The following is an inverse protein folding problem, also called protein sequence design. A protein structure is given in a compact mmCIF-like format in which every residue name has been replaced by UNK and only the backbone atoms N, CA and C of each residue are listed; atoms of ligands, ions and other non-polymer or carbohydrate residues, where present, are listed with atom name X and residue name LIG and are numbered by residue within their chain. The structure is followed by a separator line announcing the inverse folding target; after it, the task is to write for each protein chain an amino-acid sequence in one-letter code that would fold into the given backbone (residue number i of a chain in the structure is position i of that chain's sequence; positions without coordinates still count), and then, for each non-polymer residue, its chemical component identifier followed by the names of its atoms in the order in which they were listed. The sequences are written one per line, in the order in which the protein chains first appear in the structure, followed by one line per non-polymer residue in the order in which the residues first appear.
data_IF_626546448537
#
_entry.id   IF_626546448537
#
_cell.length_a   1.000
_cell.length_b   1.000
_cell.length_c   1.000
_cell.angle_alpha   90.00
_cell.angle_beta   90.00
_cell.angle_gamma   90.00
#
_symmetry.space_group_name_H-M   'P 1'
#
loop_
_entity.id
_entity.type
_entity.pdbx_description
1 polymer ?
#
# COMPACT_ATOMS: atom_id res chain seq x y z
N UNK A 1 -5.51 -3.40 3.21
CA UNK A 1 -5.08 -1.66 3.01
C UNK A 1 -3.53 -1.56 2.64
N UNK A 2 -2.78 -1.20 1.82
CA UNK A 2 -1.56 -0.82 2.50
C UNK A 2 -1.09 0.79 2.57
N UNK A 3 -0.61 1.04 3.38
CA UNK A 3 -0.45 3.01 3.70
C UNK A 3 0.56 3.35 3.64
N UNK A 4 1.18 4.35 3.55
CA UNK A 4 2.49 5.07 3.94
C UNK A 4 2.30 6.18 5.48
N UNK A 5 0.85 6.08 5.90
CA UNK A 5 0.58 6.82 6.67
C UNK A 5 0.66 5.72 8.03
N UNK A 6 0.80 6.60 9.03
CA UNK A 6 1.07 5.18 10.36
C UNK A 6 -0.05 5.21 10.64
N UNK A 7 0.21 3.83 11.62
CA UNK A 7 -0.54 2.76 12.20
C UNK A 7 -1.72 3.35 12.98
N UNK A 8 -1.66 4.43 13.68
CA UNK A 8 -2.03 4.94 14.84
C UNK A 8 -3.30 5.99 14.14
N UNK A 9 -3.10 6.55 13.19
CA UNK A 9 -4.34 7.41 12.45
C UNK A 9 -5.14 6.02 11.87
N UNK A 10 -4.31 5.45 10.81
CA UNK A 10 -5.24 4.57 9.79
C UNK A 10 -6.02 3.31 10.18
N UNK A 11 -5.70 2.69 11.81
CA UNK A 11 -5.88 1.64 12.31
C UNK A 11 -7.49 1.83 12.54
N UNK A 12 -7.75 2.64 13.30
CA UNK A 12 -9.34 3.22 13.42
C UNK A 12 -10.08 3.33 12.12
N UNK A 13 -9.42 3.99 11.22
CA UNK A 13 -10.39 4.23 10.16
C UNK A 13 -10.01 2.52 8.88
N UNK A 14 -9.52 1.58 9.17
CA UNK A 14 -9.62 -0.03 9.13
C UNK A 14 -10.62 -0.31 9.48
N UNK A 15 -10.92 -0.06 10.85
CA UNK A 15 -11.72 -1.11 11.42
C UNK A 15 -13.26 -0.43 11.17
N UNK A 16 -13.19 1.20 10.68
CA UNK A 16 -14.80 1.55 10.65
C UNK A 16 -15.25 1.17 9.19
N UNK A 17 -14.52 1.01 8.37
CA UNK A 17 -14.39 0.38 6.90
C UNK A 17 -14.73 -0.80 7.02
N UNK A 18 -14.50 -2.23 8.17
CA UNK A 18 -14.73 -3.27 8.28
C UNK A 18 -13.62 -4.04 7.51
N UNK A 19 -12.37 -3.43 7.27
CA UNK A 19 -11.16 -4.09 6.75
C UNK A 19 -10.15 -4.58 7.63
N UNK A 20 -10.12 -6.01 7.23
CA UNK A 20 -9.44 -6.59 8.45
C UNK A 20 -7.74 -6.70 8.34
N UNK A 21 -7.15 -6.67 7.08
CA UNK A 21 -5.90 -6.43 6.98
C UNK A 21 -5.15 -4.70 6.45
N UNK A 22 -4.27 -4.50 7.29
CA UNK A 22 -3.83 -3.24 6.99
C UNK A 22 -2.46 -3.33 7.29
N UNK A 23 -1.60 -2.75 6.26
CA UNK A 23 0.17 -2.50 6.32
C UNK A 23 -0.18 -1.20 6.33
N UNK A 24 0.82 -0.62 7.61
CA UNK A 24 1.05 0.82 7.30
C UNK A 24 2.32 1.26 8.04
N UNK A 25 2.62 2.26 7.54
CA UNK A 25 4.37 2.24 8.60
C UNK A 25 3.80 2.52 10.14
N UNK A 26 4.41 1.63 11.28
CA UNK A 26 4.46 1.19 12.14
C UNK A 26 5.11 2.32 13.39
N UNK A 27 4.75 3.16 14.29
CA UNK A 27 5.13 3.78 14.98
C UNK A 27 5.82 3.25 16.24
N UNK A 28 7.10 3.71 16.49
CA UNK A 28 7.73 3.07 17.34
C UNK A 28 6.98 3.54 18.96
N UNK A 29 6.78 2.77 19.93
CA UNK A 29 6.07 2.58 20.99
C UNK A 29 7.35 2.79 22.15
N UNK A 30 7.23 3.44 23.26
CA UNK A 30 7.64 2.99 24.73
C UNK A 30 7.18 1.57 25.84
N UNK A 31 7.95 1.44 26.38
CA UNK A 31 7.77 0.55 27.62
C UNK A 31 6.41 0.26 28.15
N UNK A 32 5.72 1.70 28.01
CA UNK A 32 4.85 2.13 28.52
C UNK A 32 3.79 1.30 27.40
N UNK A 33 4.03 1.11 25.59
CA UNK A 33 3.04 1.49 25.15
C UNK A 33 2.50 2.94 24.09
N UNK A 34 3.44 4.00 24.86
CA UNK A 34 3.08 4.67 24.07
C UNK A 34 3.53 5.32 22.85
N UNK A 35 3.59 5.78 22.20
CA UNK A 35 4.02 6.71 20.05
C UNK A 35 5.54 7.22 20.78
N UNK A 36 6.51 6.95 20.47
CA UNK A 36 7.72 8.05 20.67
C UNK A 36 8.05 9.18 19.77
N UNK A 37 6.91 8.77 18.50
CA UNK A 37 7.66 10.03 17.51
C UNK A 37 8.24 9.58 16.46
N UNK A 38 9.01 8.45 16.33
CA UNK A 38 10.16 7.12 15.58
C UNK A 38 9.31 6.22 15.04
N UNK A 39 9.59 5.46 13.74
CA UNK A 39 9.10 4.83 13.13
C UNK A 39 9.94 3.38 13.28
N UNK A 40 9.13 2.65 13.08
CA UNK A 40 9.34 0.63 13.71
C UNK A 40 9.41 0.20 12.79
N UNK A 41 10.81 -0.64 12.03
CA UNK A 41 10.74 -0.89 11.20
C UNK A 41 10.77 -0.21 9.92
N UNK A 42 10.72 -0.68 8.78
CA UNK A 42 10.32 -0.70 7.41
C UNK A 42 8.65 0.01 6.90
N UNK A 43 9.23 1.72 6.43
CA UNK A 43 8.00 2.45 6.04
C UNK A 43 7.22 1.75 5.01
N UNK A 44 5.93 1.67 5.32
CA UNK A 44 5.28 1.51 4.16
C UNK A 44 4.91 2.37 2.79
N UNK A 45 6.27 2.94 2.35
CA UNK A 45 6.03 4.01 1.24
C UNK A 45 7.45 3.86 0.18
N UNK A 46 7.06 3.94 -0.65
CA UNK A 46 7.97 3.69 -2.12
C UNK A 46 7.83 1.71 -1.94
N UNK A 47 9.46 1.93 -2.51
CA UNK A 47 9.89 1.08 -2.24
C UNK A 47 9.85 -0.35 -0.94
N UNK A 48 9.90 0.53 -0.14
CA UNK A 48 9.17 0.03 1.62
C UNK A 48 7.79 -0.77 1.50
N UNK A 49 6.87 -0.26 0.66
CA UNK A 49 5.63 -0.63 0.49
C UNK A 49 5.50 -2.13 -0.44
N UNK A 50 6.75 -2.05 -1.00
CA UNK A 50 6.70 -3.94 -1.81
C UNK A 50 7.08 -4.33 -0.87
N UNK A 51 8.32 -4.08 0.01
CA UNK A 51 9.11 -4.88 1.25
C UNK A 51 7.91 -5.39 2.10
N UNK A 52 7.30 -4.65 2.54
CA UNK A 52 5.88 -4.58 3.83
C UNK A 52 5.31 -5.53 3.23
N UNK A 53 4.61 -5.34 2.07
CA UNK A 53 3.59 -6.34 1.23
C UNK A 53 4.50 -8.02 1.13
N UNK A 54 5.29 -8.15 1.07
CA UNK A 54 6.18 -9.27 1.04
C UNK A 54 6.36 -10.16 2.50
N UNK A 55 6.47 -8.86 3.28
CA UNK A 55 7.14 -9.49 4.74
C UNK A 55 5.62 -10.27 5.17
N UNK A 56 4.82 -9.38 4.77
CA UNK A 56 3.43 -9.61 5.45
C UNK A 56 2.68 -11.34 4.85
N UNK A 57 3.08 -11.60 3.75
CA UNK A 57 2.80 -12.66 2.97
C UNK A 57 3.58 -13.50 2.94
N UNK A 58 5.09 -13.23 3.62
CA UNK A 58 5.86 -14.36 3.88
C UNK A 58 5.64 -15.31 4.57
N UNK A 59 5.30 -13.98 6.08
CA UNK A 59 4.85 -14.11 7.21
C UNK A 59 3.47 -15.62 7.53
N UNK A 60 2.70 -15.37 6.60
CA UNK A 60 1.38 -16.61 5.71
C UNK A 60 2.06 -17.54 5.34
N UNK A 61 3.03 -17.51 5.00
CA UNK A 61 3.54 -19.19 4.59
C UNK A 61 3.59 -18.87 2.19
N UNK A 62 3.29 -17.42 2.38
CA UNK A 62 3.10 -17.28 0.66
C UNK A 62 4.11 -16.07 0.28
N UNK A 63 4.12 -15.88 -0.79
CA UNK A 63 4.34 -15.00 -2.35
C UNK A 63 3.28 -14.71 -2.95
N UNK A 64 3.76 -13.33 -3.63
CA UNK A 64 2.83 -12.56 -4.38
C UNK A 64 2.73 -13.21 -5.69
N UNK A 65 3.42 -14.19 -6.06
CA UNK A 65 3.65 -14.65 -7.34
C UNK A 65 2.84 -15.97 -7.11
N UNK A 66 2.30 -16.36 -5.99
CA UNK A 66 2.00 -17.21 -5.60
C UNK A 66 -0.43 -17.23 -6.23
N UNK A 67 -0.19 -16.11 -6.12
CA UNK A 67 -2.13 -15.78 -6.48
C UNK A 67 -2.09 -15.38 -8.42
N UNK A 68 -2.97 -16.32 -8.30
CA UNK A 68 -2.80 -16.19 -9.87
C UNK A 68 -3.18 -14.82 -10.55
N UNK A 69 -3.78 -13.95 -9.59
CA UNK A 69 -4.18 -12.61 -9.66
C UNK A 69 -3.98 -11.95 -8.82
N UNK A 70 -3.48 -10.62 -9.03
CA UNK A 70 -3.02 -9.57 -7.73
C UNK A 70 -3.40 -8.07 -8.25
N UNK A 71 -4.62 -7.85 -7.38
CA UNK A 71 -5.02 -6.17 -8.20
C UNK A 71 -4.16 -4.85 -7.26
N UNK A 72 -3.64 -3.86 -7.80
CA UNK A 72 -3.87 -2.68 -6.60
C UNK A 72 -4.35 -1.57 -7.04
N UNK A 73 -4.86 -0.90 -6.74
CA UNK A 73 -5.32 0.33 -6.62
C UNK A 73 -4.83 1.80 -5.96
N UNK A 74 -3.89 2.76 -6.67
CA UNK A 74 -3.25 3.35 -6.65
C UNK A 74 -3.56 4.90 -7.32
N UNK A 75 -3.53 6.31 -6.82
CA UNK A 75 -3.43 7.72 -7.53
C UNK A 75 -2.79 8.23 -8.17
N UNK A 76 -1.39 7.58 -7.08
CA UNK A 76 0.04 8.22 -6.75
C UNK A 76 1.37 7.34 -7.65
N UNK A 77 2.08 8.02 -8.19
CA UNK A 77 3.76 7.76 -8.54
C UNK A 77 4.51 7.07 -7.43
N UNK A 78 4.43 7.62 -5.88
CA UNK A 78 4.81 7.00 -4.96
C UNK A 78 4.81 5.76 -5.20
N UNK A 79 3.76 4.89 -5.45
CA UNK A 79 2.99 3.47 -5.24
C UNK A 79 3.58 2.72 -6.70
N UNK A 80 4.76 3.42 -7.80
CA UNK A 80 4.95 3.09 -8.79
C UNK A 80 5.55 1.78 -8.58
N UNK A 81 6.03 1.84 -7.72
CA UNK A 81 7.17 0.34 -7.68
C UNK A 81 6.12 -0.78 -6.94
N UNK A 82 4.78 -0.95 -6.25
CA UNK A 82 4.14 -1.95 -6.00
C UNK A 82 2.86 -1.83 -7.04
N UNK A 83 2.87 -0.96 -7.92
CA UNK A 83 1.83 -1.04 -9.17
C UNK A 83 2.73 -2.23 -10.12
N UNK A 84 3.97 -1.80 -10.41
CA UNK A 84 4.61 -2.76 -11.22
C UNK A 84 5.30 -3.87 -10.72
N UNK A 85 4.89 -4.12 -9.68
CA UNK A 85 4.84 -5.74 -9.48
C UNK A 85 3.70 -6.55 -9.30
N UNK A 86 2.19 -6.03 -9.04
CA UNK A 86 1.19 -6.70 -9.16
C UNK A 86 0.97 -6.90 -10.40
N UNK A 87 0.18 -8.34 -10.87
CA UNK A 87 -0.62 -8.78 -12.56
C UNK A 87 -1.54 -7.57 -12.78
N UNK A 88 -2.28 -6.87 -12.07
CA UNK A 88 -3.36 -5.90 -12.55
C UNK A 88 -3.21 -4.86 -11.32
N UNK A 89 -2.43 -3.62 -11.80
CA UNK A 89 -2.27 -2.10 -11.70
C UNK A 89 -3.57 -1.26 -12.55
N UNK A 90 -4.02 -0.80 -11.09
CA UNK A 90 -5.30 0.07 -11.58
C UNK A 90 -4.77 1.69 -10.86
N UNK A 91 -4.87 2.40 -12.13
CA UNK A 91 -4.49 3.59 -11.92
C UNK A 91 -6.18 4.32 -11.41
N UNK A 92 -6.53 5.09 -10.05
CA UNK A 92 -7.47 5.43 -9.49
C UNK A 92 -7.23 6.77 -9.31
N UNK A 93 -8.39 7.35 -10.03
CA UNK A 93 -8.43 8.97 -9.88
C UNK A 93 -6.93 9.35 -10.05
N UNK A 94 -5.92 8.86 -11.15
CA UNK A 94 -4.64 9.51 -10.64
C UNK A 94 -4.49 10.73 -11.10
N UNK A 95 -3.36 11.49 -10.78
CA UNK A 95 -2.74 12.62 -10.95
C UNK A 95 -2.02 12.68 -12.60
N UNK A 96 -1.78 13.98 -13.02
CA UNK A 96 -1.33 13.73 -14.80
C UNK A 96 -0.46 12.77 -14.95
N UNK A 97 0.74 12.73 -13.89
CA UNK A 97 1.93 12.00 -14.03
C UNK A 97 1.59 10.23 -14.00
N UNK A 98 1.16 9.82 -12.99
CA UNK A 98 0.04 8.35 -13.24
C UNK A 98 -0.50 7.90 -14.41
N UNK A 99 -0.94 8.96 -14.76
CA UNK A 99 -2.27 8.62 -15.59
C UNK A 99 -1.34 8.63 -17.10
N UNK A 100 -0.39 9.83 -17.65
CA UNK A 100 0.63 9.42 -18.28
C UNK A 100 1.19 8.06 -18.11
N UNK A 101 1.87 7.45 -17.18
CA UNK A 101 2.50 6.10 -17.33
C UNK A 101 1.50 4.84 -17.63
N UNK A 102 0.13 5.26 -16.88
CA UNK A 102 -1.08 3.88 -17.07
C UNK A 102 -0.98 4.11 -18.98
N UNK A 103 -1.36 5.10 -19.66
CA UNK A 103 -1.85 5.46 -20.94
C UNK A 103 -0.47 4.62 -21.26
N UNK A 104 0.67 4.87 -21.31
CA UNK A 104 1.73 4.53 -21.76
C UNK A 104 2.20 3.11 -21.36
N UNK A 105 1.86 2.45 -20.33
CA UNK A 105 1.33 0.71 -20.29
C UNK A 105 0.32 -0.03 -20.21
N UNK A 106 -0.64 0.83 -20.83
CA UNK A 106 -2.21 0.30 -21.17
C UNK A 106 -2.66 -0.30 -19.46
N UNK A 107 -2.53 -0.10 -18.78
CA UNK A 107 -3.21 -0.10 -17.82
C UNK A 107 -4.14 0.40 -17.37
N UNK A 108 -5.48 -0.15 -16.82
CA UNK A 108 -6.88 0.80 -16.62
C UNK A 108 -6.37 1.84 -15.54
N UNK A 109 -7.88 2.78 -16.27
CA UNK A 109 -7.48 3.87 -15.58
C UNK A 109 -9.62 3.91 -14.88
N UNK A 110 -8.86 3.91 -13.80
CA UNK A 110 -10.49 4.08 -13.17
C UNK A 110 -11.20 5.94 -12.39
N UNK A 111 -11.80 6.52 -12.96
CA UNK A 111 -11.85 7.61 -12.12
C UNK A 111 -13.38 7.44 -11.59
N UNK A 112 -13.47 7.99 -10.32
CA UNK A 112 -14.51 7.59 -9.35
C UNK A 112 -14.91 8.95 -9.01
N UNK A 113 -14.15 9.84 -9.40
CA UNK A 113 -14.59 11.63 -9.90
C UNK A 113 -14.80 12.07 -10.65
N UNK A 114 -15.48 12.86 -11.20
CA UNK A 114 -15.69 13.88 -12.32
C UNK A 114 -14.21 14.72 -12.47
#
# INVERSE_FOLDING_TARGET
IVTATNDFVTRPIAAVLGVEHLIATDLARDETGRVTGSIHGVPAFREGKIARVQQWLAARGCALDDFARSTFYSDSTNDLPLLEHVSHPVATNPGPALERIAQQRGWPILKLFP
#
